data_IF_406421405676
#
_entry.id   IF_406421405676
#
_cell.length_a   1.000
_cell.length_b   1.000
_cell.length_c   1.000
_cell.angle_alpha   90.00
_cell.angle_beta   90.00
_cell.angle_gamma   90.00
#
_symmetry.space_group_name_H-M   'P 1'
#
loop_
_entity.id
_entity.type
_entity.pdbx_description
1 polymer ?
#
# COMPACT_ATOMS: atom_id res chain seq x y z
N UNK A 1 10.79 13.39 3.15
CA UNK A 1 9.87 14.47 1.96
C UNK A 1 10.22 13.46 0.68
N UNK A 2 9.08 12.95 0.00
CA UNK A 2 8.90 12.68 -1.05
C UNK A 2 8.45 13.73 -2.58
N UNK A 3 8.23 14.83 -2.07
CA UNK A 3 8.10 15.95 -3.30
C UNK A 3 8.28 17.58 -2.24
N UNK A 4 9.41 17.98 -3.48
CA UNK A 4 10.01 19.18 -3.16
C UNK A 4 9.14 20.19 -2.22
N UNK A 5 8.53 20.55 -2.40
CA UNK A 5 6.86 21.50 -2.46
C UNK A 5 6.39 21.22 -0.51
N UNK A 6 6.93 20.32 0.01
CA UNK A 6 7.14 19.96 1.20
C UNK A 6 8.48 20.10 2.41
N UNK A 7 9.40 20.75 1.51
CA UNK A 7 10.51 21.04 2.12
C UNK A 7 10.48 21.99 3.17
N UNK A 8 9.95 23.14 2.81
CA UNK A 8 9.58 24.17 3.83
C UNK A 8 9.01 24.20 5.13
N UNK A 9 8.00 23.48 4.73
CA UNK A 9 7.05 22.85 5.97
C UNK A 9 7.81 21.61 6.85
N UNK A 10 8.58 21.10 6.14
CA UNK A 10 8.95 19.91 7.46
C UNK A 10 10.45 20.88 8.12
N UNK A 11 10.87 21.56 7.04
CA UNK A 11 11.84 22.50 7.54
C UNK A 11 11.73 22.98 9.12
N UNK A 12 10.67 23.89 9.00
CA UNK A 12 9.66 24.74 10.07
C UNK A 12 9.54 23.80 11.12
N UNK A 13 9.28 22.95 10.79
CA UNK A 13 9.04 22.23 12.29
C UNK A 13 10.57 21.58 13.03
N UNK A 14 11.56 21.02 12.09
CA UNK A 14 12.55 20.84 12.35
C UNK A 14 13.41 21.98 13.13
N UNK A 15 13.59 23.16 12.29
CA UNK A 15 13.65 24.26 13.23
C UNK A 15 13.44 24.71 14.23
N UNK A 16 11.94 24.66 14.56
CA UNK A 16 11.50 25.03 15.74
C UNK A 16 11.48 24.06 17.00
N UNK A 17 11.57 22.79 16.77
CA UNK A 17 12.08 22.07 17.64
C UNK A 17 13.58 21.61 17.84
N UNK A 18 14.51 22.18 17.09
CA UNK A 18 15.92 21.76 17.04
C UNK A 18 16.33 22.85 17.72
N UNK A 19 16.01 24.25 17.38
CA UNK A 19 16.52 25.69 18.41
C UNK A 19 17.99 25.24 17.43
N UNK A 20 18.85 25.59 18.31
CA UNK A 20 20.15 26.10 17.87
C UNK A 20 21.15 24.67 17.36
N UNK A 21 20.65 23.88 17.90
CA UNK A 21 20.87 22.42 17.97
C UNK A 21 20.65 21.53 16.15
N UNK A 22 21.88 20.87 16.21
CA UNK A 22 21.91 20.40 14.48
C UNK A 22 21.24 19.11 14.49
N UNK A 23 20.92 18.42 15.54
CA UNK A 23 20.05 16.88 15.84
C UNK A 23 19.86 16.65 17.22
N UNK A 24 19.31 15.73 17.74
CA UNK A 24 18.73 15.32 19.06
C UNK A 24 19.47 14.52 19.75
N UNK A 25 20.97 13.97 19.26
CA UNK A 25 21.43 12.94 19.83
C UNK A 25 21.80 13.26 21.58
N UNK A 26 21.44 14.12 22.10
CA UNK A 26 21.26 14.47 23.49
C UNK A 26 20.32 14.08 23.74
N UNK A 27 18.93 13.74 23.36
CA UNK A 27 17.89 12.98 23.98
C UNK A 27 17.79 11.52 23.74
N UNK A 28 18.24 11.01 25.07
CA UNK A 28 18.46 9.35 25.50
C UNK A 28 17.79 8.54 25.99
N UNK A 29 16.13 9.50 26.10
CA UNK A 29 15.36 8.86 26.56
C UNK A 29 15.24 7.74 27.65
N UNK A 30 16.36 8.10 28.50
CA UNK A 30 16.75 7.17 29.86
C UNK A 30 15.46 6.89 30.74
N UNK A 31 14.72 7.83 30.96
CA UNK A 31 13.46 7.70 31.49
C UNK A 31 12.14 7.29 31.07
N UNK A 32 11.98 6.39 29.90
CA UNK A 32 11.32 5.62 29.20
C UNK A 32 11.49 4.14 29.78
N UNK A 33 10.54 3.44 30.12
CA UNK A 33 10.37 1.94 30.87
C UNK A 33 11.38 1.20 29.85
N UNK A 34 11.67 -0.20 29.86
CA UNK A 34 11.96 -1.17 28.76
C UNK A 34 10.63 -1.28 28.12
N UNK A 35 11.43 -1.05 26.38
CA UNK A 35 10.09 -1.34 25.84
C UNK A 35 10.15 -2.90 25.41
N UNK A 36 9.11 -3.70 25.84
CA UNK A 36 8.80 -5.20 25.64
C UNK A 36 8.58 -6.11 23.93
N UNK A 37 8.34 -7.16 24.01
CA UNK A 37 8.61 -7.46 22.67
C UNK A 37 7.02 -7.29 22.65
N UNK A 38 5.67 -7.66 24.17
CA UNK A 38 5.10 -7.69 23.92
C UNK A 38 4.10 -6.78 23.58
N UNK A 39 4.96 -5.09 23.86
CA UNK A 39 4.25 -3.97 23.35
C UNK A 39 4.73 -3.95 21.90
N UNK A 40 5.73 -4.61 21.37
CA UNK A 40 5.67 -4.51 20.26
C UNK A 40 5.33 -5.42 18.73
N UNK A 41 4.57 -6.23 19.48
CA UNK A 41 3.47 -7.24 18.68
C UNK A 41 1.87 -6.65 19.28
N UNK A 42 1.97 -6.09 19.85
CA UNK A 42 0.41 -5.84 20.27
C UNK A 42 -0.47 -5.45 19.08
N UNK A 43 -1.50 -5.91 18.41
CA UNK A 43 -1.97 -5.16 17.44
C UNK A 43 -2.88 -4.04 17.36
N UNK A 44 -2.65 -2.87 16.43
CA UNK A 44 -3.80 -1.79 16.76
C UNK A 44 -4.69 -1.55 17.08
N UNK A 45 -5.94 -1.38 17.37
CA UNK A 45 -7.41 -0.83 17.25
C UNK A 45 -7.89 -1.00 15.96
N UNK A 46 -9.01 -1.20 15.52
CA UNK A 46 -9.50 -0.56 14.39
C UNK A 46 -10.16 -1.28 13.60
N UNK A 47 -11.09 -0.85 11.97
CA UNK A 47 -11.69 -1.64 11.46
C UNK A 47 -11.49 -2.07 9.72
N UNK A 48 -11.70 -3.21 9.66
CA UNK A 48 -11.60 -3.59 8.45
C UNK A 48 -13.17 -3.25 7.41
N UNK A 49 -12.96 -2.19 6.72
CA UNK A 49 -13.79 -1.63 6.03
C UNK A 49 -14.33 -2.00 4.46
N UNK A 50 -15.25 -2.39 3.55
CA UNK A 50 -14.92 -2.22 2.52
C UNK A 50 -14.41 -1.29 1.89
N UNK A 51 -14.44 0.08 2.36
CA UNK A 51 -14.27 1.20 1.40
C UNK A 51 -12.35 1.10 1.10
N UNK A 52 -11.71 0.59 2.73
CA UNK A 52 -10.52 0.31 2.89
C UNK A 52 -9.80 -0.50 2.07
N UNK A 53 -10.22 -1.60 2.02
CA UNK A 53 -10.02 -3.10 0.68
C UNK A 53 -10.33 -2.29 -0.84
N UNK A 54 -11.43 -2.06 -1.12
CA UNK A 54 -11.26 -1.23 -2.36
C UNK A 54 -10.33 -0.11 -2.89
N UNK A 55 -9.88 0.82 -1.52
CA UNK A 55 -8.62 1.84 -2.04
C UNK A 55 -7.39 0.60 -1.75
N UNK A 56 -7.07 0.00 -1.33
CA UNK A 56 -6.10 -0.93 -1.70
C UNK A 56 -6.27 -1.80 -2.63
N UNK A 57 -7.06 -1.98 -3.43
CA UNK A 57 -7.14 -2.86 -4.57
C UNK A 57 -6.34 -1.93 -5.56
N UNK A 58 -7.38 -0.64 -5.86
CA UNK A 58 -6.69 0.59 -6.60
C UNK A 58 -5.64 1.09 -6.63
N UNK A 59 -5.04 1.27 -5.26
CA UNK A 59 -3.60 1.94 -5.23
C UNK A 59 -2.21 0.79 -5.70
N UNK A 60 -2.91 -0.52 -5.13
CA UNK A 60 -1.72 -1.63 -5.58
C UNK A 60 -1.91 -1.88 -7.00
N UNK A 61 -3.12 -1.97 -7.80
CA UNK A 61 -3.32 -2.18 -9.36
C UNK A 61 -2.66 -1.07 -10.02
N UNK A 62 -2.88 0.23 -9.81
CA UNK A 62 -2.04 1.76 -10.33
C UNK A 62 -0.45 1.38 -10.09
N UNK A 63 -0.09 0.73 -9.16
CA UNK A 63 1.73 0.85 -8.78
C UNK A 63 1.82 0.05 -9.39
N UNK A 64 1.28 -1.61 -9.50
CA UNK A 64 1.88 -2.28 -10.42
C UNK A 64 2.27 -2.26 -11.90
N UNK A 65 1.02 -1.47 -12.25
CA UNK A 65 1.02 -1.03 -13.55
C UNK A 65 2.29 -0.45 -14.32
N UNK A 66 2.47 0.74 -13.10
CA UNK A 66 3.14 1.63 -13.02
C UNK A 66 4.72 1.47 -13.30
N UNK A 67 4.87 0.27 -12.63
CA UNK A 67 6.26 -0.79 -12.04
C UNK A 67 6.29 -1.86 -13.32
N UNK A 68 4.81 -2.42 -13.67
CA UNK A 68 5.88 -3.19 -14.72
C UNK A 68 6.22 -2.63 -16.36
N UNK A 69 5.68 -0.96 -16.18
CA UNK A 69 6.12 -0.23 -17.08
C UNK A 69 7.62 0.27 -17.08
N UNK A 70 7.88 0.24 -15.87
CA UNK A 70 9.44 0.92 -15.54
C UNK A 70 9.73 2.04 -14.51
N UNK A 71 8.36 2.02 -14.12
CA UNK A 71 8.36 3.44 -13.17
C UNK A 71 7.92 2.96 -11.78
N UNK A 72 8.71 2.85 -10.59
CA UNK A 72 8.30 2.28 -9.51
C UNK A 72 8.27 3.82 -8.43
N UNK A 73 8.39 4.72 -8.73
CA UNK A 73 7.91 5.86 -8.28
C UNK A 73 7.00 6.64 -8.51
N UNK A 74 5.25 6.48 -8.03
CA UNK A 74 4.08 6.88 -8.61
C UNK A 74 3.49 7.09 -8.05
N UNK A 75 2.76 8.82 -8.94
CA UNK A 75 1.63 9.32 -7.87
C UNK A 75 0.56 8.82 -8.08
N UNK A 76 -0.38 8.05 -6.97
CA UNK A 76 -0.84 7.65 -6.96
C UNK A 76 -2.19 8.56 -6.01
N UNK A 77 -3.65 9.54 -6.05
CA UNK A 77 -4.18 10.42 -5.61
C UNK A 77 -3.46 11.84 -4.51
N UNK A 78 -2.59 11.92 -5.06
CA UNK A 78 -2.22 13.14 -4.42
C UNK A 78 -0.88 12.85 -3.45
N UNK A 79 -0.49 11.41 -3.61
CA UNK A 79 0.88 10.48 -2.69
C UNK A 79 1.75 10.31 -3.53
N UNK A 80 2.99 10.40 -3.19
CA UNK A 80 4.05 9.53 -3.82
C UNK A 80 4.31 8.17 -3.51
N UNK A 81 3.55 7.02 -4.11
CA UNK A 81 3.90 5.70 -3.93
C UNK A 81 5.35 4.89 -4.24
N UNK A 82 5.61 3.86 -3.34
CA UNK A 82 6.65 3.23 -3.50
C UNK A 82 6.13 1.05 -3.84
N UNK A 83 6.57 0.50 -3.83
CA UNK A 83 6.80 -0.83 -3.48
C UNK A 83 5.95 -1.05 -2.30
N UNK A 84 6.49 -0.73 -1.12
CA UNK A 84 5.60 -0.97 -0.18
C UNK A 84 4.17 -0.73 0.60
N UNK A 85 3.80 0.22 -0.77
CA UNK A 85 2.09 0.73 -0.26
C UNK A 85 1.42 -0.73 -0.95
N UNK A 86 1.99 -0.57 -2.60
CA UNK A 86 1.30 -2.14 -2.97
C UNK A 86 1.42 -3.54 -1.99
N UNK A 87 2.63 -3.47 -1.25
CA UNK A 87 2.97 -4.71 -0.37
C UNK A 87 2.21 -4.85 0.70
N UNK A 88 2.01 -3.55 1.25
CA UNK A 88 0.58 -3.74 2.55
C UNK A 88 -0.59 -3.66 1.93
N UNK A 89 -0.96 -3.05 1.08
CA UNK A 89 -2.10 -3.39 0.26
C UNK A 89 -2.59 -4.63 -0.26
N UNK A 90 -1.57 -5.45 -0.73
CA UNK A 90 -1.74 -7.08 -1.05
C UNK A 90 -1.99 -7.73 0.23
N UNK A 91 -0.69 -7.51 0.90
CA UNK A 91 -0.69 -8.56 2.51
C UNK A 91 -2.15 -8.50 3.01
N UNK A 92 -2.50 -7.10 3.48
CA UNK A 92 -3.31 -7.30 4.31
C UNK A 92 -4.59 -7.84 3.98
N UNK A 93 -5.20 -7.80 2.43
CA UNK A 93 -6.12 -8.58 1.79
C UNK A 93 -6.03 -10.24 2.03
N UNK A 94 -4.88 -10.76 1.33
CA UNK A 94 -4.34 -11.99 1.75
C UNK A 94 -4.80 -12.64 3.56
N UNK A 95 -3.58 -11.72 4.57
CA UNK A 95 -4.12 -11.77 5.65
C UNK A 95 -5.38 -11.89 5.99
N UNK A 96 -6.64 -10.96 5.40
CA UNK A 96 -8.21 -11.53 5.61
C UNK A 96 -8.50 -12.31 5.12
N UNK A 97 -8.15 -13.07 3.48
CA UNK A 97 -8.43 -14.05 3.39
C UNK A 97 -8.45 -15.09 4.36
N UNK A 98 -6.91 -15.28 4.19
CA UNK A 98 -6.29 -16.52 5.39
C UNK A 98 -6.82 -17.16 6.63
N UNK A 99 -7.26 -15.77 7.21
CA UNK A 99 -7.70 -15.95 9.02
C UNK A 99 -9.30 -15.91 8.59
N UNK A 100 -9.79 -15.96 7.34
CA UNK A 100 -11.38 -16.10 7.41
C UNK A 100 -12.49 -14.79 8.12
N UNK A 101 -11.64 -13.81 7.90
CA UNK A 101 -12.13 -12.06 8.64
C UNK A 101 -13.22 -11.70 7.67
N UNK A 102 -13.98 -11.20 8.89
CA UNK A 102 -15.56 -10.68 8.39
C UNK A 102 -14.35 -9.00 8.44
N UNK A 103 -15.28 -8.24 7.30
CA UNK A 103 -14.90 -7.10 7.12
C UNK A 103 -16.20 -6.17 7.90
N UNK A 104 -16.13 -4.64 8.57
CA UNK A 104 -16.84 -4.35 9.53
C UNK A 104 -18.45 -4.34 8.99
N UNK A 105 -18.39 -4.50 7.99
CA UNK A 105 -20.39 -4.78 7.24
C UNK A 105 -20.60 -5.95 7.14
N UNK A 106 -20.01 -6.88 7.64
CA UNK A 106 -20.24 -8.52 8.18
C UNK A 106 -19.95 -9.02 7.07
N UNK A 107 -19.73 -9.06 5.83
CA UNK A 107 -19.04 -9.73 4.89
C UNK A 107 -18.08 -10.47 4.77
N UNK A 108 -18.02 -11.70 4.68
CA UNK A 108 -16.93 -12.48 5.08
C UNK A 108 -15.75 -12.06 3.51
N UNK A 109 -14.68 -11.97 3.79
CA UNK A 109 -13.71 -12.09 2.81
C UNK A 109 -13.09 -13.10 2.56
N UNK A 110 -13.09 -13.22 1.02
CA UNK A 110 -12.95 -14.29 0.46
C UNK A 110 -11.96 -14.31 -0.93
N UNK A 111 -11.43 -14.79 -1.28
CA UNK A 111 -10.79 -15.05 -2.61
C UNK A 111 -11.76 -14.61 -4.15
N UNK A 112 -13.47 -15.02 -3.84
CA UNK A 112 -13.99 -14.82 -4.55
C UNK A 112 -14.63 -12.83 -4.64
N UNK A 113 -14.80 -12.67 -3.43
CA UNK A 113 -15.10 -11.30 -3.03
C UNK A 113 -14.10 -10.38 -3.67
N UNK A 114 -12.67 -10.56 -3.26
CA UNK A 114 -11.53 -10.23 -3.85
C UNK A 114 -11.83 -10.03 -5.17
N UNK A 115 -12.09 -10.96 -6.16
CA UNK A 115 -11.91 -10.72 -6.97
C UNK A 115 -12.69 -10.01 -8.14
N UNK A 116 -14.24 -10.29 -7.51
CA UNK A 116 -15.27 -9.65 -7.35
C UNK A 116 -14.76 -7.84 -7.53
N UNK A 117 -14.41 -7.65 -6.69
CA UNK A 117 -13.62 -6.06 -6.15
C UNK A 117 -12.76 -5.42 -6.97
N UNK A 118 -11.99 -6.33 -7.37
CA UNK A 118 -10.91 -6.20 -8.40
C UNK A 118 -11.22 -5.60 -9.51
N UNK A 119 -12.28 -6.78 -10.30
CA UNK A 119 -13.10 -6.19 -11.99
C UNK A 119 -14.45 -4.90 -11.15
N UNK A 120 -14.42 -4.81 -10.17
CA UNK A 120 -15.35 -3.39 -10.35
C UNK A 120 -13.90 -2.39 -9.86
N UNK A 121 -13.29 -2.43 -9.40
CA UNK A 121 -12.36 -1.67 -8.83
C UNK A 121 -11.20 -1.27 -10.39
N UNK A 122 -11.34 -2.14 -11.39
CA UNK A 122 -11.12 -2.15 -12.30
C UNK A 122 -11.73 -0.83 -13.58
N UNK A 123 -12.79 -0.98 -13.59
CA UNK A 123 -13.93 0.12 -14.17
C UNK A 123 -13.53 1.42 -13.09
N UNK A 124 -13.43 1.50 -11.94
CA UNK A 124 -13.64 3.04 -11.45
C UNK A 124 -12.05 3.31 -12.19
N UNK A 125 -11.14 2.57 -11.73
CA UNK A 125 -9.83 3.48 -12.79
C UNK A 125 -9.84 3.68 -14.18
N UNK A 126 -10.55 2.73 -14.94
CA UNK A 126 -10.91 3.31 -16.29
C UNK A 126 -11.70 4.61 -16.54
N UNK A 127 -12.67 4.53 -15.27
CA UNK A 127 -13.24 6.07 -15.38
C UNK A 127 -12.15 6.63 -14.96
N UNK A 128 -11.37 7.06 -14.09
CA UNK A 128 -10.86 8.04 -13.82
C UNK A 128 -9.31 8.41 -14.13
N UNK A 129 -9.02 7.43 -15.02
CA UNK A 129 -7.78 7.67 -15.98
C UNK A 129 -8.61 8.32 -17.15
N UNK A 130 -9.99 7.69 -17.71
CA UNK A 130 -9.93 7.84 -19.21
C UNK A 130 -9.37 6.89 -20.06
N UNK A 131 -10.49 6.48 -20.77
CA UNK A 131 -10.06 5.18 -22.09
C UNK A 131 -8.96 5.00 -23.04
N UNK A 132 -8.33 6.27 -23.13
CA UNK A 132 -6.81 6.37 -23.79
C UNK A 132 -5.48 5.74 -23.03
N UNK A 133 -5.84 6.72 -21.20
CA UNK A 133 -4.92 6.43 -21.09
C UNK A 133 -4.82 4.77 -20.30
N UNK A 134 -5.92 4.19 -20.14
CA UNK A 134 -6.33 2.66 -19.53
C UNK A 134 -5.81 2.23 -20.42
N UNK A 135 -6.40 1.83 -21.41
CA UNK A 135 -6.24 0.96 -23.08
C UNK A 135 -4.69 1.20 -23.62
N UNK A 136 -3.72 2.42 -23.09
CA UNK A 136 -2.40 2.17 -23.60
C UNK A 136 -1.70 1.82 -22.30
N UNK A 137 -1.82 1.38 -21.12
CA UNK A 137 -1.80 0.72 -20.00
C UNK A 137 -1.53 -0.46 -20.21
N UNK A 138 -0.89 -0.97 -18.96
CA UNK A 138 -1.05 -2.65 -18.87
C UNK A 138 -1.48 -2.84 -17.52
N UNK A 139 -2.91 -2.52 -17.36
CA UNK A 139 -3.63 -2.62 -16.51
C UNK A 139 -4.21 -4.28 -16.16
N UNK A 140 -4.49 -4.75 -17.42
CA UNK A 140 -4.43 -6.16 -17.26
C UNK A 140 -3.75 -7.27 -16.89
N UNK A 141 -2.31 -6.71 -17.17
CA UNK A 141 -1.27 -7.19 -16.60
C UNK A 141 -1.17 -7.33 -15.09
N UNK A 142 -1.12 -5.85 -14.82
CA UNK A 142 -1.50 -5.73 -13.31
C UNK A 142 -2.26 -6.28 -12.31
N UNK A 143 -3.38 -6.15 -13.12
CA UNK A 143 -5.09 -7.20 -12.19
C UNK A 143 -4.49 -8.79 -12.26
N UNK A 144 -4.01 -9.12 -13.37
CA UNK A 144 -3.58 -10.37 -13.54
C UNK A 144 -2.44 -10.80 -11.86
N UNK A 145 -0.98 -10.05 -11.78
CA UNK A 145 -0.55 -10.12 -10.99
C UNK A 145 -1.03 -10.02 -9.59
N UNK A 146 -1.62 -8.96 -9.51
CA UNK A 146 -2.15 -8.02 -7.97
C UNK A 146 -3.25 -10.01 -7.67
N UNK A 147 -3.73 -10.51 -8.72
CA UNK A 147 -4.56 -11.44 -7.97
C UNK A 147 -3.91 -12.64 -7.56
N UNK A 148 -2.34 -13.21 -8.53
CA UNK A 148 -1.62 -14.03 -8.42
C UNK A 148 -1.32 -13.56 -6.77
N UNK A 149 -0.82 -12.83 -6.38
CA UNK A 149 0.07 -12.56 -5.32
C UNK A 149 -1.03 -12.16 -4.03
N UNK A 150 -2.51 -12.00 -4.38
CA UNK A 150 -3.19 -11.53 -3.18
C UNK A 150 -4.16 -13.10 -3.23
N UNK A 151 -4.35 -14.07 -3.93
CA UNK A 151 -5.00 -15.16 -3.94
C UNK A 151 -4.13 -16.42 -3.55
N UNK A 152 -3.04 -16.31 -3.61
CA UNK A 152 -2.04 -17.89 -3.34
C UNK A 152 -2.61 -18.20 -2.28
N UNK A 153 -2.46 -18.95 -2.08
CA UNK A 153 -2.39 -19.93 -0.49
C UNK A 153 -1.07 -19.69 0.55
N UNK A 154 -0.30 -19.54 0.06
CA UNK A 154 1.29 -18.84 0.54
C UNK A 154 1.09 -18.20 0.57
N UNK A 155 1.64 -16.93 1.21
CA UNK A 155 1.89 -15.78 1.74
C UNK A 155 3.45 -15.55 0.91
N UNK A 156 3.26 -15.24 -0.65
CA UNK A 156 4.74 -14.78 -1.37
C UNK A 156 5.65 -13.72 -0.29
N UNK A 157 6.91 -13.49 -0.23
CA UNK A 157 7.66 -12.68 0.19
C UNK A 157 7.56 -10.84 -0.17
N UNK A 158 7.77 -11.12 -1.57
CA UNK A 158 7.72 -10.19 -2.16
C UNK A 158 7.41 -9.87 -3.96
N UNK A 159 6.44 -9.25 -3.88
CA UNK A 159 5.68 -8.73 -5.27
C UNK A 159 6.61 -8.46 -6.32
N UNK A 160 7.92 -8.05 -5.56
CA UNK A 160 8.82 -7.76 -6.81
C UNK A 160 9.76 -8.80 -7.62
N UNK A 161 9.55 -10.11 -6.80
CA UNK A 161 10.04 -11.33 -7.23
C UNK A 161 9.31 -11.85 -8.70
N UNK A 162 7.92 -11.92 -8.35
CA UNK A 162 7.38 -12.48 -10.03
C UNK A 162 7.13 -10.92 -10.89
N UNK A 163 6.84 -9.98 -9.96
CA UNK A 163 6.89 -9.02 -10.92
C UNK A 163 8.27 -8.71 -11.70
N UNK A 164 9.11 -8.63 -11.52
CA UNK A 164 10.72 -8.62 -12.28
C UNK A 164 10.83 -9.63 -13.41
N UNK A 165 10.26 -10.73 -13.45
CA UNK A 165 9.96 -11.44 -14.97
C UNK A 165 9.15 -10.68 -15.75
N UNK A 166 8.26 -9.66 -15.70
CA UNK A 166 7.57 -8.83 -16.64
C UNK A 166 8.30 -7.87 -16.96
N UNK A 167 9.90 -7.35 -16.93
CA UNK A 167 10.46 -6.51 -17.04
C UNK A 167 11.83 -6.98 -17.74
N UNK A 168 12.10 -6.27 -18.70
CA UNK A 168 13.26 -6.80 -20.17
C UNK A 168 14.79 -6.96 -19.61
#
# INVERSE_FOLDING_TARGET
IAHPGLADTAMAVFNEVLGEHKNQLFITRDEDAPITAEQLLEPCEGERTEAGMRANIRVAVQYIEAWISGNGCVPIYGLMEDAATAEISRTSIWQWIHHEKTLSNGKPVTKTLFREMLAEEMRVIQDELGEHRYSSGRFDDAARLMEQITTSDDLIDFLTLPGYRLLA
#
